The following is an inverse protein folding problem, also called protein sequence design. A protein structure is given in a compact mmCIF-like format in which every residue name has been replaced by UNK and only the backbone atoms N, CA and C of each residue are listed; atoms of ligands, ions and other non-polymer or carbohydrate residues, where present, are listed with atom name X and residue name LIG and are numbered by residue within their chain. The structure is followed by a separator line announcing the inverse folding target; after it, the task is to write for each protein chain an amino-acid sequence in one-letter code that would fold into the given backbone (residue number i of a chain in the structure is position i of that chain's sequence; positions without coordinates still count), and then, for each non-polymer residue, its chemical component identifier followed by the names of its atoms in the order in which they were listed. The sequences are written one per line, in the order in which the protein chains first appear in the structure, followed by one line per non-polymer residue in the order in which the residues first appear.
data_IF_766905081396
#
_entry.id   IF_766905081396
#
_cell.length_a   1.000
_cell.length_b   1.000
_cell.length_c   1.000
_cell.angle_alpha   90.00
_cell.angle_beta   90.00
_cell.angle_gamma   90.00
#
_symmetry.space_group_name_H-M   'P 1'
#
loop_
_entity.id
_entity.type
_entity.pdbx_description
1 polymer ?
#
# COMPACT_ATOMS: atom_id res chain seq x y z
N UNK A 1 7.99 -7.53 -16.95
CA UNK A 1 7.41 -7.61 -15.56
C UNK A 1 6.40 -6.00 -15.46
N UNK A 2 4.94 -6.25 -15.00
CA UNK A 2 4.15 -5.46 -14.54
C UNK A 2 3.87 -5.22 -13.04
N UNK A 3 3.79 -3.97 -12.98
CA UNK A 3 3.38 -3.77 -11.44
C UNK A 3 2.00 -2.57 -11.62
N UNK A 4 1.17 -3.24 -10.67
CA UNK A 4 -0.42 -2.36 -10.23
C UNK A 4 -0.36 -2.01 -9.13
N UNK A 5 -1.24 -1.30 -9.14
CA UNK A 5 -1.65 -0.70 -7.61
C UNK A 5 -3.23 -0.38 -7.38
N UNK A 6 -3.98 -0.86 -5.89
CA UNK A 6 -5.04 -0.89 -5.65
C UNK A 6 -5.17 -0.80 -4.52
N UNK A 7 -6.04 0.37 -3.67
CA UNK A 7 -6.24 0.65 -2.44
C UNK A 7 -7.53 0.24 -1.51
N UNK A 8 -7.63 -0.25 -0.24
CA UNK A 8 -8.72 -0.34 0.11
C UNK A 8 -9.87 -1.63 -0.02
N UNK A 9 -9.01 -2.71 -0.36
CA UNK A 9 -10.03 -4.07 -0.97
C UNK A 9 -11.14 -4.55 0.18
N UNK A 10 -10.79 -4.70 1.71
CA UNK A 10 -11.44 -4.75 3.18
C UNK A 10 -12.18 -6.40 2.99
N UNK A 11 -11.15 -6.88 1.93
CA UNK A 11 -11.56 -8.54 1.51
C UNK A 11 -12.67 -8.68 1.06
N UNK A 12 -13.00 -7.53 -0.38
CA UNK A 12 -13.47 -7.73 -1.11
C UNK A 12 -12.41 -7.70 -2.31
N UNK A 13 -12.74 -8.70 -2.85
CA UNK A 13 -11.88 -8.95 -4.62
C UNK A 13 -12.28 -9.23 -5.62
N UNK A 14 -13.34 -8.75 -6.07
CA UNK A 14 -14.19 -8.97 -6.81
C UNK A 14 -13.35 -7.32 -8.04
N UNK A 15 -12.71 -6.58 -7.24
CA UNK A 15 -11.59 -5.31 -8.37
C UNK A 15 -10.70 -6.35 -8.93
N UNK A 16 -9.90 -7.14 -7.92
CA UNK A 16 -9.22 -7.81 -8.46
C UNK A 16 -9.55 -9.26 -9.60
N UNK A 17 -10.90 -9.69 -9.19
CA UNK A 17 -11.16 -10.27 -9.69
C UNK A 17 -11.51 -10.17 -11.27
N UNK A 18 -12.25 -8.85 -11.51
CA UNK A 18 -13.14 -8.13 -13.14
C UNK A 18 -11.72 -7.49 -13.39
N UNK A 19 -10.45 -6.75 -12.92
CA UNK A 19 -9.17 -6.71 -13.53
C UNK A 19 -8.45 -8.08 -14.43
N UNK A 20 -8.46 -9.34 -13.63
CA UNK A 20 -7.81 -10.65 -13.64
C UNK A 20 -8.35 -10.90 -15.09
N UNK A 21 -9.78 -11.06 -14.84
CA UNK A 21 -10.97 -10.99 -16.35
C UNK A 21 -10.76 -10.20 -17.40
N UNK A 22 -10.59 -8.78 -17.58
CA UNK A 22 -10.42 -8.07 -18.42
C UNK A 22 -9.08 -8.07 -19.20
N UNK A 23 -7.66 -8.29 -18.42
CA UNK A 23 -6.28 -8.44 -18.71
C UNK A 23 -6.37 -9.80 -19.06
N UNK A 24 -6.80 -10.73 -18.49
CA UNK A 24 -6.32 -12.05 -19.02
C UNK A 24 -6.06 -12.93 -20.06
N UNK A 25 -6.34 -11.60 -21.45
CA UNK A 25 -6.34 -11.77 -22.37
C UNK A 25 -5.19 -11.73 -22.88
N UNK A 26 -4.22 -10.93 -22.00
CA UNK A 26 -2.22 -11.21 -22.52
C UNK A 26 -1.63 -12.08 -22.10
N UNK A 27 -1.90 -13.31 -23.16
CA UNK A 27 -1.40 -14.22 -23.21
C UNK A 27 0.10 -14.24 -22.83
N UNK A 28 1.62 -12.60 -22.04
CA UNK A 28 2.19 -12.71 -22.86
C UNK A 28 3.08 -12.81 -21.37
N UNK A 29 2.65 -13.27 -20.11
CA UNK A 29 3.55 -12.81 -19.44
C UNK A 29 2.75 -13.98 -18.40
N UNK A 30 4.10 -14.29 -17.54
CA UNK A 30 4.43 -15.40 -16.76
C UNK A 30 3.41 -14.98 -15.59
N UNK A 31 2.90 -15.83 -14.79
CA UNK A 31 2.40 -15.80 -13.12
C UNK A 31 3.80 -14.83 -12.58
N UNK A 32 4.84 -15.01 -12.52
CA UNK A 32 6.10 -14.31 -11.90
C UNK A 32 6.19 -13.22 -12.43
N UNK A 33 5.61 -12.26 -13.25
CA UNK A 33 5.78 -11.13 -13.80
C UNK A 33 4.63 -10.13 -13.92
N UNK A 34 3.94 -10.35 -12.74
CA UNK A 34 2.71 -9.08 -12.64
C UNK A 34 2.29 -9.31 -10.69
N UNK A 35 2.52 -8.11 -10.74
CA UNK A 35 3.02 -7.63 -9.56
C UNK A 35 1.41 -6.60 -9.23
N UNK A 36 0.76 -7.22 -7.62
CA UNK A 36 -0.27 -6.03 -7.22
C UNK A 36 0.19 -5.57 -5.74
N UNK A 37 0.09 -4.36 -5.86
CA UNK A 37 0.66 -3.22 -4.85
C UNK A 37 -0.89 -3.31 -4.32
N UNK A 38 -0.95 -3.61 -2.69
CA UNK A 38 -2.40 -2.97 -1.71
C UNK A 38 -1.55 -2.37 -1.11
N UNK A 39 -2.87 -1.37 -0.93
CA UNK A 39 -2.22 0.23 -0.76
C UNK A 39 -2.70 0.47 0.85
N UNK A 40 -3.00 -0.69 1.56
CA UNK A 40 -3.87 -1.04 2.79
C UNK A 40 -4.98 -1.40 3.01
N UNK A 41 -5.52 -1.90 4.12
CA UNK A 41 -6.94 -2.21 4.53
C UNK A 41 -7.33 -3.26 3.35
N UNK A 42 -6.49 -4.46 2.66
CA UNK A 42 -6.78 -5.20 2.13
C UNK A 42 -7.65 -6.58 2.60
N UNK A 43 -7.50 -6.61 4.52
CA UNK A 43 -8.90 -7.21 4.76
C UNK A 43 -8.29 -8.65 4.84
N UNK A 44 -6.86 -9.24 4.91
CA UNK A 44 -6.35 -10.38 5.04
C UNK A 44 -5.32 -10.43 5.83
N UNK A 45 -5.71 -9.64 7.52
CA UNK A 45 -5.08 -9.38 8.79
C UNK A 45 -5.91 -9.15 9.72
N UNK A 46 -7.39 -8.93 9.30
CA UNK A 46 -8.41 -8.08 10.04
C UNK A 46 -8.93 -8.53 11.01
N UNK A 47 -9.75 -10.41 10.54
CA UNK A 47 -10.06 -10.76 11.89
C UNK A 47 -9.21 -11.99 12.61
N UNK A 48 -8.25 -11.98 12.35
CA UNK A 48 -7.19 -13.25 13.52
C UNK A 48 -7.18 -14.63 13.48
N UNK A 49 -8.70 -15.08 12.54
CA UNK A 49 -9.44 -16.24 12.25
C UNK A 49 -9.41 -16.87 10.85
N UNK A 50 -10.03 -17.66 10.62
CA UNK A 50 -10.40 -19.04 9.72
C UNK A 50 -10.78 -17.55 8.19
N UNK A 51 -11.45 -16.89 8.56
CA UNK A 51 -11.93 -15.87 7.71
C UNK A 51 -10.60 -15.07 6.88
N UNK A 52 -9.82 -14.80 7.18
CA UNK A 52 -8.74 -14.24 7.11
C UNK A 52 -8.14 -15.41 5.87
N UNK A 53 -7.87 -16.79 6.08
CA UNK A 53 -6.90 -17.35 5.88
C UNK A 53 -8.34 -17.80 4.61
N UNK A 54 -9.36 -17.73 4.91
CA UNK A 54 -10.35 -17.72 3.23
C UNK A 54 -9.93 -17.04 2.61
N UNK A 55 -9.75 -15.29 3.11
CA UNK A 55 -9.54 -14.19 2.04
C UNK A 55 -8.01 -14.81 1.28
N UNK A 56 -7.24 -14.98 1.95
CA UNK A 56 -6.03 -15.17 1.32
C UNK A 56 -5.94 -16.31 0.29
N UNK A 57 -6.72 -16.97 0.44
CA UNK A 57 -6.84 -18.41 -0.48
C UNK A 57 -7.88 -17.92 -1.23
N UNK A 58 -8.94 -16.79 -1.35
CA UNK A 58 -9.15 -16.17 -2.14
C UNK A 58 -8.37 -15.10 -3.62
N UNK A 59 -7.94 -14.63 -2.93
CA UNK A 59 -7.15 -13.83 -3.54
C UNK A 59 -5.75 -14.53 -4.02
N UNK A 60 -5.40 -15.81 -3.51
CA UNK A 60 -3.87 -16.45 -4.46
C UNK A 60 -4.49 -17.35 -5.28
N UNK A 61 -6.10 -17.09 -5.99
CA UNK A 61 -6.88 -17.75 -7.22
C UNK A 61 -6.03 -17.05 -8.64
N UNK A 62 -5.73 -15.58 -8.21
CA UNK A 62 -5.27 -14.86 -8.91
C UNK A 62 -3.90 -14.91 -9.28
N UNK A 63 -3.85 -14.66 -10.53
CA UNK A 63 -2.54 -14.91 -11.23
C UNK A 63 -1.20 -13.54 -11.00
N UNK A 64 -1.35 -13.19 -9.29
CA UNK A 64 -0.08 -12.47 -9.14
C UNK A 64 0.28 -12.30 -7.77
N UNK A 65 1.47 -12.17 -7.47
CA UNK A 65 2.61 -11.89 -6.56
C UNK A 65 1.70 -10.47 -5.89
N UNK A 66 1.39 -10.01 -4.46
CA UNK A 66 1.02 -9.52 -4.09
C UNK A 66 1.66 -8.98 -2.95
N UNK A 67 1.91 -7.30 -3.52
CA UNK A 67 2.82 -6.71 -2.39
C UNK A 67 1.60 -5.52 -1.56
N UNK A 68 1.56 -6.02 0.02
CA UNK A 68 1.13 -5.88 0.97
C UNK A 68 1.48 -4.90 1.62
N UNK A 69 1.12 -3.44 1.84
CA UNK A 69 1.18 -2.35 2.61
C UNK A 69 0.15 -2.06 3.34
N UNK A 70 0.70 -2.67 4.87
CA UNK A 70 -0.14 -2.38 6.12
C UNK A 70 -1.55 -1.10 5.80
N UNK A 71 -2.60 -1.23 6.19
CA UNK A 71 -3.71 -0.18 6.22
C UNK A 71 -4.02 -0.54 8.21
N UNK A 72 -4.73 0.70 8.54
CA UNK A 72 -5.14 0.86 10.24
C UNK A 72 -6.61 -0.43 10.18
N UNK A 73 -7.24 -1.06 9.28
CA UNK A 73 -8.10 -2.52 9.69
C UNK A 73 -7.14 -3.43 9.45
N UNK A 74 -5.59 -3.85 9.86
CA UNK A 74 -5.11 -4.65 9.51
C UNK A 74 -3.99 -5.22 10.94
N UNK A 75 -4.25 -6.35 11.74
CA UNK A 75 -3.04 -6.61 12.37
C UNK A 75 -1.76 -6.38 12.08
N UNK A 76 -0.84 -5.89 12.34
CA UNK A 76 0.78 -5.85 12.42
C UNK A 76 1.08 -7.41 12.07
N UNK A 77 1.91 -7.53 10.65
CA UNK A 77 2.15 -9.01 10.13
C UNK A 77 3.44 -9.25 10.82
N UNK A 78 3.99 -8.72 11.63
CA UNK A 78 5.16 -8.88 12.88
C UNK A 78 4.78 -8.98 14.01
N UNK A 79 3.68 -9.17 14.35
CA UNK A 79 2.84 -9.43 15.84
C UNK A 79 2.00 -10.46 15.22
N UNK A 80 1.59 -10.62 14.33
CA UNK A 80 1.50 -12.25 13.55
C UNK A 80 2.58 -13.23 13.88
N UNK A 81 3.53 -13.11 13.35
CA UNK A 81 4.70 -14.24 12.73
C UNK A 81 5.40 -13.95 14.13
N UNK A 82 5.21 -13.20 15.28
CA UNK A 82 6.50 -13.56 16.24
C UNK A 82 6.60 -15.12 16.53
N UNK A 83 5.34 -15.54 16.91
CA UNK A 83 5.52 -17.02 17.33
C UNK A 83 4.90 -18.04 16.89
N UNK A 84 4.81 -17.51 15.40
CA UNK A 84 3.92 -18.32 13.90
C UNK A 84 5.26 -18.71 13.46
N UNK A 85 5.28 -20.16 13.70
CA UNK A 85 6.31 -20.94 12.60
C UNK A 85 5.83 -21.04 11.31
N UNK A 86 4.77 -20.73 11.08
CA UNK A 86 4.13 -20.85 9.66
C UNK A 86 4.38 -19.56 8.76
N UNK A 87 5.40 -18.43 9.62
CA UNK A 87 5.59 -17.46 8.96
C UNK A 87 7.18 -16.98 8.76
N UNK A 88 7.95 -16.22 7.32
CA UNK A 88 8.94 -15.82 7.88
C UNK A 88 9.07 -14.83 7.02
N UNK A 89 10.92 -14.37 7.22
CA UNK A 89 11.26 -13.51 6.40
C UNK A 89 11.54 -13.97 5.36
N UNK A 90 11.54 -13.25 4.36
CA UNK A 90 12.08 -13.14 2.85
C UNK A 90 12.58 -11.64 2.35
N UNK A 91 13.77 -12.09 1.34
CA UNK A 91 14.29 -10.68 0.63
C UNK A 91 13.35 -10.65 -0.92
N UNK A 92 12.84 -9.21 -0.84
CA UNK A 92 11.77 -9.15 -1.88
C UNK A 92 11.80 -7.65 -2.52
N UNK A 93 12.05 -7.34 -3.53
CA UNK A 93 12.50 -6.33 -4.14
C UNK A 93 14.07 -5.41 -3.32
N UNK A 94 14.97 -5.54 -2.79
CA UNK A 94 15.19 -5.69 -1.93
C UNK A 94 15.44 -4.73 -0.51
N UNK A 95 14.40 -5.36 -0.57
CA UNK A 95 13.29 -5.15 1.16
C UNK A 95 13.59 -6.25 1.77
N UNK A 96 13.29 -6.51 3.11
CA UNK A 96 12.65 -7.49 3.77
C UNK A 96 11.17 -7.45 4.01
N UNK A 97 10.26 -8.56 3.25
CA UNK A 97 8.94 -8.72 3.68
C UNK A 97 8.62 -9.69 4.22
N UNK A 98 7.83 -10.14 5.27
CA UNK A 98 6.72 -10.83 6.25
C UNK A 98 6.08 -11.73 4.78
N UNK A 99 6.18 -13.39 5.01
CA UNK A 99 5.43 -14.29 4.44
C UNK A 99 4.89 -15.47 4.93
N UNK A 100 3.39 -15.85 5.31
CA UNK A 100 2.57 -17.07 5.45
C UNK A 100 2.69 -17.71 3.89
N UNK A 101 4.09 -19.27 4.78
CA UNK A 101 4.10 -20.28 3.94
C UNK A 101 2.93 -21.27 3.25
N UNK A 102 2.19 -21.01 3.54
CA UNK A 102 0.79 -21.08 2.91
C UNK A 102 0.20 -20.38 1.58
N UNK A 103 0.53 -19.12 1.67
CA UNK A 103 0.37 -18.27 0.78
C UNK A 103 1.70 -17.66 0.30
N UNK A 104 2.46 -18.08 -0.34
CA UNK A 104 3.74 -17.63 -1.26
C UNK A 104 4.03 -16.38 -1.70
N UNK A 105 2.50 -16.32 -2.55
CA UNK A 105 2.10 -15.30 -3.35
C UNK A 105 1.69 -13.79 -2.43
N UNK A 106 1.71 -14.12 -1.27
CA UNK A 106 1.04 -12.40 -0.49
C UNK A 106 2.43 -11.98 0.04
N UNK A 107 3.06 -11.41 0.09
CA UNK A 107 4.31 -10.40 0.32
C UNK A 107 3.92 -9.28 1.34
N UNK A 108 3.80 -9.34 2.53
CA UNK A 108 3.66 -8.28 3.44
C UNK A 108 4.79 -7.29 3.58
N UNK A 109 5.08 -6.16 3.35
CA UNK A 109 6.01 -5.03 3.84
C UNK A 109 5.69 -4.94 5.25
N UNK A 110 6.96 -4.81 5.74
CA UNK A 110 7.44 -4.44 7.27
C UNK A 110 6.28 -3.35 7.37
N UNK A 111 5.72 -3.29 9.06
CA UNK A 111 5.10 -2.74 9.57
C UNK A 111 5.45 -1.48 10.21
N UNK A 112 7.09 -1.11 9.67
CA UNK A 112 7.46 0.35 9.60
C UNK A 112 8.04 0.73 7.94
N UNK A 113 8.37 1.89 8.46
CA UNK A 113 8.80 2.34 6.74
C UNK A 113 10.12 2.31 6.21
N UNK A 114 10.14 1.33 5.23
CA UNK A 114 11.27 0.77 4.11
C UNK A 114 11.35 1.35 2.99
N UNK A 115 12.81 0.76 2.33
CA UNK A 115 12.78 1.24 0.60
C UNK A 115 12.58 0.25 -0.20
N UNK A 116 11.94 -0.33 -1.12
CA UNK A 116 11.86 -1.54 -1.80
C UNK A 116 12.23 -0.60 -3.59
N UNK A 117 12.71 -1.91 -3.85
CA UNK A 117 13.01 -1.61 -5.72
C UNK A 117 12.25 -2.00 -6.66
N UNK A 118 11.20 -1.53 -6.93
CA UNK A 118 10.09 -2.30 -7.70
C UNK A 118 11.08 -2.31 -9.18
N UNK A 119 10.71 -3.49 -9.64
CA UNK A 119 11.69 -3.77 -11.25
C UNK A 119 10.31 -3.68 -12.14
N UNK A 120 10.63 -2.81 -13.07
CA UNK A 120 10.21 -2.38 -14.29
C UNK A 120 10.35 -2.95 -15.74
N UNK A 121 10.18 -3.49 -17.15
CA UNK A 121 10.67 -3.26 -17.93
C UNK A 121 10.33 -2.43 -19.09
N UNK A 122 11.44 -1.47 -19.41
CA UNK A 122 10.70 0.00 -20.02
C UNK A 122 10.87 -0.86 -21.21
N UNK A 123 9.70 -0.19 -22.30
CA UNK A 123 9.64 -0.36 -23.90
C UNK A 123 10.89 0.13 -24.78
N UNK A 124 12.10 -0.72 -24.48
CA UNK A 124 12.69 -0.74 -25.54
C UNK A 124 13.31 -1.89 -25.88
N UNK A 125 14.47 -1.60 -26.90
CA UNK A 125 15.02 -2.64 -28.10
C UNK A 125 15.93 -3.62 -27.26
N UNK A 126 15.97 -3.66 -25.98
CA UNK A 126 17.09 -4.25 -25.21
C UNK A 126 16.50 -5.04 -24.09
N UNK A 127 15.21 -5.21 -23.34
CA UNK A 127 14.69 -5.81 -22.55
C UNK A 127 15.21 -6.14 -20.72
N UNK A 128 15.71 -4.96 -21.01
CA UNK A 128 16.30 -4.08 -19.47
C UNK A 128 15.26 -4.06 -18.17
N UNK A 129 16.00 -4.68 -17.68
CA UNK A 129 14.80 -4.49 -16.28
C UNK A 129 15.43 -3.05 -15.48
N UNK A 130 14.53 -1.99 -15.24
CA UNK A 130 14.58 -1.00 -14.55
C UNK A 130 14.46 -1.16 -13.64
N UNK A 131 14.64 -0.20 -12.59
CA UNK A 131 14.00 0.00 -11.00
C UNK A 131 13.56 1.27 -10.56
N UNK A 132 12.37 1.07 -9.85
CA UNK A 132 12.25 2.33 -9.23
C UNK A 132 12.28 2.03 -7.39
N UNK A 133 12.81 3.14 -7.26
CA UNK A 133 12.90 3.27 -5.70
C UNK A 133 11.76 3.55 -4.83
N UNK A 134 11.05 2.46 -4.55
CA UNK A 134 9.91 3.40 -3.23
C UNK A 134 10.11 3.18 -1.83
N UNK A 135 10.15 4.62 -1.42
CA UNK A 135 9.74 4.51 0.35
C UNK A 135 8.09 3.97 0.37
N UNK A 136 7.78 2.92 1.04
CA UNK A 136 7.01 2.37 1.72
C UNK A 136 6.59 2.96 2.81
N UNK A 137 5.55 3.75 3.19
CA UNK A 137 4.80 4.05 4.92
C UNK A 137 3.53 3.15 5.17
N UNK A 138 3.41 2.21 6.26
CA UNK A 138 2.16 1.57 6.62
C UNK A 138 1.67 2.41 7.13
N UNK A 139 0.02 2.24 7.71
CA UNK A 139 -0.44 2.73 9.12
C UNK A 139 -1.43 4.07 8.80
N UNK A 140 -2.20 4.19 9.53
CA UNK A 140 -3.60 5.41 9.37
C UNK A 140 -4.17 5.09 10.61
N UNK A 141 -4.58 6.58 10.91
CA UNK A 141 -5.26 6.15 11.79
C UNK A 141 -7.00 6.18 11.88
N UNK A 142 -7.89 5.01 12.95
CA UNK A 142 -9.18 5.11 12.60
C UNK A 142 -10.20 6.09 12.88
N UNK A 143 -10.73 6.86 12.75
CA UNK A 143 -11.63 7.79 12.86
C UNK A 143 -12.55 7.27 13.69
N UNK A 144 -13.11 6.30 12.84
CA UNK A 144 -14.11 5.05 13.63
C UNK A 144 -13.75 3.89 14.58
N UNK A 145 -12.98 4.20 15.36
CA UNK A 145 -12.07 3.51 16.50
C UNK A 145 -13.02 3.54 17.77
N UNK A 146 -14.06 4.63 18.11
CA UNK A 146 -14.50 4.16 18.90
C UNK A 146 -16.32 3.56 18.81
N UNK A 147 -16.70 3.12 17.59
CA UNK A 147 -17.57 2.87 17.10
C UNK A 147 -17.36 1.54 16.91
N UNK A 148 -15.79 1.50 16.45
CA UNK A 148 -15.23 0.06 16.33
C UNK A 148 -15.45 -1.26 17.95
N UNK A 149 -15.31 -0.41 18.85
CA UNK A 149 -15.19 -0.73 19.65
C UNK A 149 -16.20 -0.91 20.71
N UNK A 150 -17.24 -0.03 20.68
CA UNK A 150 -18.57 -0.41 20.91
C UNK A 150 -19.45 -1.13 20.06
N UNK A 151 -19.12 -1.52 19.12
CA UNK A 151 -19.81 -2.83 18.53
C UNK A 151 -18.87 -4.03 18.27
N UNK A 152 -17.99 -4.06 19.04
CA UNK A 152 -16.76 -5.52 19.34
C UNK A 152 -15.99 -5.91 17.97
N UNK A 153 -15.79 -4.99 17.11
CA UNK A 153 -15.10 -4.68 15.67
C UNK A 153 -13.26 -5.05 16.37
N UNK A 154 -12.68 -5.69 14.94
CA UNK A 154 -11.26 -5.18 15.37
C UNK A 154 -10.84 -4.09 15.35
N UNK A 155 -10.10 -3.38 16.53
CA UNK A 155 -8.94 -2.30 16.00
C UNK A 155 -7.70 -2.39 17.05
N UNK A 156 -6.75 -2.28 16.13
CA UNK A 156 -5.40 -2.18 16.52
C UNK A 156 -4.61 -1.34 17.29
N UNK A 157 -4.33 -1.10 18.70
CA UNK A 157 -3.85 -0.11 19.15
C UNK A 157 -2.69 0.25 18.41
N UNK A 158 -1.96 -0.46 17.27
CA UNK A 158 -0.31 -0.16 16.81
C UNK A 158 -0.83 0.12 15.46
N UNK A 159 -1.89 0.91 15.08
CA UNK A 159 -2.65 1.15 13.74
C UNK A 159 -1.50 2.28 13.18
N UNK A 160 -0.81 3.08 13.95
CA UNK A 160 0.06 4.20 13.36
C UNK A 160 1.26 4.04 14.06
N UNK A 161 1.95 4.59 13.19
CA UNK A 161 3.84 4.40 13.71
C UNK A 161 4.28 4.91 14.90
N UNK A 162 4.87 4.24 15.83
CA UNK A 162 5.19 5.15 16.83
C UNK A 162 6.28 6.00 16.53
N UNK A 163 6.96 7.11 17.23
CA UNK A 163 8.00 8.38 17.17
C UNK A 163 8.99 7.22 17.34
N UNK A 164 9.49 6.35 17.33
CA UNK A 164 11.05 5.58 17.12
C UNK A 164 10.51 5.10 15.38
N UNK A 165 9.66 4.66 15.14
CA UNK A 165 9.71 4.16 13.89
C UNK A 165 9.92 5.59 13.00
N UNK A 166 9.11 6.37 13.37
CA UNK A 166 9.27 7.88 12.53
C UNK A 166 10.53 8.35 12.40
N UNK A 167 11.29 8.17 13.40
CA UNK A 167 12.91 8.60 13.66
C UNK A 167 13.84 7.90 12.75
N UNK A 168 13.33 6.46 13.16
CA UNK A 168 14.18 5.55 12.10
C UNK A 168 13.80 5.62 10.27
N UNK A 169 12.45 6.13 9.80
CA UNK A 169 11.85 6.53 8.86
C UNK A 169 13.06 7.84 8.57
N UNK A 170 13.34 8.95 8.92
CA UNK A 170 13.40 10.09 8.84
C UNK A 170 15.44 9.80 8.53
N UNK A 171 16.06 8.87 9.22
CA UNK A 171 17.59 8.23 9.07
C UNK A 171 17.52 7.84 7.63
N UNK A 172 16.83 6.95 7.51
CA UNK A 172 16.51 6.17 6.22
C UNK A 172 16.38 7.30 5.08
N UNK A 173 15.66 7.97 5.14
CA UNK A 173 15.47 9.46 3.86
C UNK A 173 16.59 9.63 3.57
N UNK A 174 17.05 10.39 5.18
CA UNK A 174 19.03 11.33 4.79
C UNK A 174 19.47 10.33 3.98
N UNK A 175 20.15 9.37 4.59
CA UNK A 175 20.77 8.10 3.98
C UNK A 175 20.04 7.86 2.12
N UNK A 176 19.26 8.20 2.35
CA UNK A 176 18.62 7.99 0.49
C UNK A 176 18.81 9.76 0.02
N UNK A 177 19.43 10.34 0.22
CA UNK A 177 19.68 11.48 -0.28
C UNK A 177 18.57 12.05 -0.36
N UNK A 178 17.14 11.99 0.44
CA UNK A 178 15.66 12.84 0.32
C UNK A 178 15.16 12.16 -1.11
N UNK A 179 15.89 11.10 -1.82
CA UNK A 179 15.26 10.85 -2.95
C UNK A 179 14.64 9.55 -3.41
N UNK A 180 13.56 9.69 -4.05
CA UNK A 180 13.06 8.40 -4.47
C UNK A 180 12.05 8.14 -5.81
N UNK A 181 11.60 7.49 -6.34
CA UNK A 181 10.82 7.16 -7.75
C UNK A 181 9.03 7.43 -6.78
N UNK A 182 8.85 6.46 -6.03
CA UNK A 182 7.15 6.38 -5.52
C UNK A 182 7.29 6.40 -4.36
N UNK A 183 6.45 7.08 -3.35
CA UNK A 183 5.79 6.78 -2.52
C UNK A 183 4.93 6.27 -2.54
N UNK A 184 4.46 4.98 -1.32
CA UNK A 184 3.82 4.11 -1.32
C UNK A 184 2.93 4.21 0.32
N UNK A 185 1.77 5.23 0.33
CA UNK A 185 1.16 5.11 1.72
C UNK A 185 -0.21 4.58 2.10
N UNK A 186 -0.27 4.43 3.25
CA UNK A 186 -2.27 3.63 3.40
C UNK A 186 -2.53 5.28 3.39
N UNK A 187 -2.37 6.49 4.37
CA UNK A 187 -2.95 7.43 4.51
C UNK A 187 -1.79 8.20 3.54
N UNK A 188 -2.65 9.83 3.41
CA UNK A 188 -1.53 11.02 2.71
C UNK A 188 -0.99 12.01 3.87
N UNK A 189 -0.21 12.65 3.03
CA UNK A 189 0.04 13.55 3.68
C UNK A 189 -0.81 14.85 4.34
N UNK A 190 -0.95 15.70 5.04
CA UNK A 190 -1.99 16.31 6.08
C UNK A 190 -2.65 17.82 4.49
N UNK A 191 -1.61 18.18 3.73
CA UNK A 191 -1.74 18.96 2.73
C UNK A 191 -3.18 18.86 1.70
N UNK A 192 -2.95 16.92 1.68
CA UNK A 192 -3.87 16.43 0.36
C UNK A 192 -4.78 15.48 1.12
N UNK A 193 -5.20 15.39 2.42
CA UNK A 193 -6.26 15.45 3.52
C UNK A 193 -7.73 15.72 2.25
N UNK A 194 -8.25 15.03 1.60
CA UNK A 194 -10.15 15.51 1.16
C UNK A 194 -10.91 15.82 2.15
N UNK A 195 -10.80 16.56 2.52
CA UNK A 195 -11.37 17.15 3.72
C UNK A 195 -12.85 17.29 3.46
N UNK A 196 -13.21 17.19 2.00
CA UNK A 196 -14.76 17.12 1.51
C UNK A 196 -15.07 15.74 1.34
N UNK A 197 -14.62 14.78 1.74
CA UNK A 197 -15.27 13.45 2.34
C UNK A 197 -14.79 13.06 3.49
N UNK A 198 -14.43 13.93 4.86
CA UNK A 198 -14.97 13.74 6.05
C UNK A 198 -16.46 13.33 6.44
N UNK A 199 -16.09 12.56 7.70
CA UNK A 199 -17.27 12.55 7.61
C UNK A 199 -17.85 13.21 8.60
N UNK A 200 -19.59 13.95 8.68
CA UNK A 200 -20.10 15.11 9.19
C UNK A 200 -20.20 14.70 10.65
N UNK A 201 -19.93 13.86 11.12
CA UNK A 201 -20.52 13.46 12.12
C UNK A 201 -19.20 12.98 13.17
N UNK A 202 -18.00 13.43 12.56
CA UNK A 202 -16.53 13.24 13.52
C UNK A 202 -15.83 14.61 13.58
N UNK A 203 -16.29 14.82 15.23
CA UNK A 203 -15.02 15.88 15.55
C UNK A 203 -14.05 16.03 15.28
N UNK A 204 -13.35 17.05 13.76
CA UNK A 204 -12.27 16.98 13.38
C UNK A 204 -10.78 17.37 14.66
N UNK A 205 -11.29 17.85 15.74
CA UNK A 205 -10.38 18.37 16.63
C UNK A 205 -10.25 16.97 17.56
N UNK A 206 -10.45 15.89 17.41
CA UNK A 206 -10.27 14.54 18.36
C UNK A 206 -9.84 13.88 17.26
N UNK A 207 -9.69 13.97 16.43
CA UNK A 207 -9.09 12.90 15.20
C UNK A 207 -7.02 13.24 15.99
N UNK A 208 -6.77 11.96 15.32
CA UNK A 208 -4.83 12.09 15.62
C UNK A 208 -4.90 12.10 14.26
N UNK A 209 -4.28 13.14 14.36
CA UNK A 209 -3.20 13.64 12.79
C UNK A 209 -1.80 13.62 12.79
N UNK A 210 -0.99 12.76 13.41
CA UNK A 210 0.24 12.16 13.72
C UNK A 210 0.80 11.96 12.63
N UNK A 211 0.16 10.65 12.12
CA UNK A 211 0.05 10.43 11.01
C UNK A 211 0.20 11.29 9.66
N UNK A 212 -0.28 11.79 9.20
CA UNK A 212 -0.68 12.92 8.14
C UNK A 212 0.02 14.23 8.56
N UNK A 213 0.30 14.21 9.46
CA UNK A 213 1.26 15.74 9.92
C UNK A 213 2.86 15.07 9.31
N UNK A 214 2.98 13.73 10.26
CA UNK A 214 4.77 12.94 9.86
C UNK A 214 4.60 12.91 8.04
N UNK A 215 3.39 12.60 7.58
CA UNK A 215 3.76 12.39 5.93
C UNK A 215 3.69 13.73 5.29
N UNK A 216 3.05 14.72 6.19
CA UNK A 216 3.19 16.35 5.57
C UNK A 216 4.59 16.80 5.72
N UNK A 217 5.31 16.22 6.75
CA UNK A 217 6.78 16.71 7.15
C UNK A 217 7.94 15.37 5.40
N UNK A 218 6.98 14.32 5.23
CA UNK A 218 8.39 13.91 4.22
C UNK A 218 8.07 14.59 2.78
N UNK A 219 6.64 14.90 2.79
CA UNK A 219 6.43 15.59 1.41
C UNK A 219 6.97 16.80 1.44
N UNK A 220 7.57 17.63 2.25
CA UNK A 220 8.04 18.78 2.59
C UNK A 220 9.46 18.17 2.01
N UNK A 221 10.73 17.08 2.76
CA UNK A 221 11.50 16.82 2.33
C UNK A 221 12.25 16.01 1.30
N UNK A 222 10.92 15.10 0.65
CA UNK A 222 11.63 14.48 -0.32
C UNK A 222 11.26 14.81 -1.74
N UNK A 223 12.48 14.55 -2.45
CA UNK A 223 12.40 14.44 -4.05
C UNK A 223 11.76 13.43 -4.35
N UNK A 224 10.82 13.59 -5.32
CA UNK A 224 9.80 11.72 -5.43
C UNK A 224 9.03 12.16 -7.10
N UNK A 225 8.71 10.87 -7.53
CA UNK A 225 7.68 11.58 -9.22
C UNK A 225 6.17 11.46 -8.60
N UNK A 226 6.14 10.17 -7.56
CA UNK A 226 4.96 9.55 -7.94
C UNK A 226 4.47 9.70 -6.32
N UNK A 227 3.30 9.97 -5.52
CA UNK A 227 2.81 9.64 -4.50
C UNK A 227 1.43 8.41 -4.81
N UNK A 228 1.29 7.34 -4.45
CA UNK A 228 -0.19 6.34 -4.42
C UNK A 228 -0.31 5.98 -2.79
N UNK A 229 -1.51 6.49 -2.34
CA UNK A 229 -1.94 5.96 -1.33
C UNK A 229 -4.00 5.82 -1.06
N UNK A 230 -4.39 4.89 -0.43
CA UNK A 230 -5.55 4.84 0.26
C UNK A 230 -7.00 5.49 1.09
N UNK A 231 -7.09 4.63 2.01
CA UNK A 231 -7.35 5.27 3.08
C UNK A 231 -8.66 5.82 2.92
N UNK A 232 -9.32 6.98 2.06
CA UNK A 232 -10.30 7.82 2.25
C UNK A 232 -11.64 7.15 1.21
N UNK A 233 -11.58 5.64 0.61
CA UNK A 233 -12.34 5.15 -0.18
C UNK A 233 -12.91 5.84 -1.51
N UNK A 234 -11.90 6.41 -2.25
CA UNK A 234 -12.39 7.33 -3.22
C UNK A 234 -11.13 6.96 -4.08
N UNK A 235 -11.15 7.25 -5.47
CA UNK A 235 -10.49 7.53 -6.07
C UNK A 235 -10.42 8.96 -6.68
N UNK A 236 -8.88 9.44 -6.27
CA UNK A 236 -8.60 11.09 -7.29
C UNK A 236 -7.50 11.15 -7.44
N UNK A 237 -7.45 11.34 -9.00
CA UNK A 237 -6.26 11.67 -9.98
C UNK A 237 -5.77 12.97 -9.61
N UNK A 238 -5.00 13.96 -8.48
CA UNK A 238 -4.66 14.77 -8.72
C UNK A 238 -3.92 15.82 -9.82
N UNK A 239 -4.15 16.66 -10.09
CA UNK A 239 -3.66 17.73 -11.41
C UNK A 239 -1.67 17.49 -10.75
N UNK A 240 -1.48 17.16 -11.57
CA UNK A 240 0.57 16.53 -11.41
C UNK A 240 1.00 18.50 -10.89
N UNK A 241 1.39 18.35 -9.95
CA UNK A 241 1.87 19.83 -9.27
C UNK A 241 3.71 19.57 -9.16
N UNK A 242 4.94 20.96 -9.25
CA UNK A 242 6.12 20.74 -9.11
C UNK A 242 6.45 19.38 -9.75
N UNK A 243 6.23 19.01 -10.89
CA UNK A 243 6.42 17.48 -11.19
C UNK A 243 6.32 16.03 -10.47
N UNK A 244 5.79 16.54 -9.62
CA UNK A 244 4.86 15.12 -8.24
C UNK A 244 3.68 15.06 -8.84
N UNK A 245 3.45 13.94 -9.68
CA UNK A 245 1.53 12.94 -9.29
C UNK A 245 1.62 12.44 -7.92
N UNK A 246 0.45 12.75 -7.92
CA UNK A 246 -0.26 11.83 -6.81
C UNK A 246 -1.59 11.67 -6.63
N UNK A 247 -2.19 10.29 -6.47
CA UNK A 247 -3.24 9.45 -6.59
C UNK A 247 -3.82 8.79 -5.56
N UNK A 248 -4.69 9.17 -5.31
CA UNK A 248 -5.77 8.65 -3.76
C UNK A 248 -6.54 7.49 -4.65
N UNK A 249 -6.12 6.00 -4.07
CA UNK A 249 -6.98 5.04 -4.76
C UNK A 249 -8.27 4.38 -3.67
N UNK A 250 -9.20 3.30 -4.25
CA UNK A 250 -9.76 2.65 -3.82
C UNK A 250 -9.69 1.24 -4.52
N UNK A 251 -10.54 0.61 -5.19
CA UNK A 251 -11.32 0.04 -6.11
C UNK A 251 -10.19 -0.06 -7.57
N UNK A 252 -9.94 0.98 -7.97
CA UNK A 252 -9.49 1.10 -9.30
C UNK A 252 -8.10 0.97 -9.39
N UNK A 253 -7.84 0.37 -10.04
CA UNK A 253 -6.37 -0.72 -10.49
C UNK A 253 -5.73 0.47 -11.35
N UNK A 254 -4.55 0.40 -11.61
CA UNK A 254 -3.89 1.84 -11.96
C UNK A 254 -2.32 0.48 -12.42
N UNK A 255 -1.79 1.14 -13.63
CA UNK A 255 -0.16 0.63 -13.85
C UNK A 255 0.68 1.32 -13.32
N UNK A 256 1.62 1.11 -12.97
CA UNK A 256 2.43 2.20 -12.22
C UNK A 256 3.29 2.71 -13.30
N UNK A 257 3.58 2.05 -14.44
CA UNK A 257 4.38 2.57 -15.43
C UNK A 257 3.77 3.74 -16.09
N UNK A 258 2.42 3.49 -16.39
CA UNK A 258 1.53 4.88 -16.45
C UNK A 258 1.31 6.01 -15.72
N UNK A 259 1.19 5.65 -14.92
CA UNK A 259 1.41 7.01 -13.53
C UNK A 259 2.83 7.31 -13.55
N UNK A 260 3.78 6.75 -13.45
CA UNK A 260 4.81 7.39 -13.71
C UNK A 260 5.19 8.58 -15.13
N UNK A 261 4.82 8.09 -16.15
CA UNK A 261 5.03 8.09 -17.81
C UNK A 261 3.95 9.55 -17.98
N UNK A 262 3.02 9.37 -17.37
CA UNK A 262 1.40 10.30 -17.91
C UNK A 262 1.41 11.11 -16.97
N UNK A 263 0.66 12.05 -17.38
CA UNK A 263 -0.19 13.19 -16.60
C UNK A 263 -1.57 13.12 -16.28
N UNK A 264 -2.37 12.07 -17.34
CA UNK A 264 -3.29 11.54 -16.81
C UNK A 264 -3.29 9.37 -16.63
N UNK A 265 -3.66 9.30 -16.01
CA UNK A 265 -4.26 7.84 -15.44
C UNK A 265 -5.40 6.79 -15.91
N UNK A 266 -5.11 6.37 -16.36
CA UNK A 266 -6.47 5.13 -17.32
C UNK A 266 -6.99 4.10 -15.90
N UNK A 267 -7.85 4.39 -15.56
CA UNK A 267 -8.48 2.87 -14.82
C UNK A 267 -8.70 2.09 -15.49
N UNK A 268 -8.03 0.86 -14.89
CA UNK A 268 -8.01 -0.40 -15.57
C UNK A 268 -9.11 -1.64 -14.76
#
# INVERSE_FOLDING_TARGET
MKTYAIGDLHGRFQPVRDFHLRHNTEKEYNKADKFLILLGDSGLNYYLDSRDKTFKKKLSKYPFTYFVVRGNHEERASNIARNNPDWQFENFWGGIVLVEKEFPNIKYAMDYPAFYNIPYIGNHEHDLTYIWRALVIPGAYSVDKDYRLAMGYSWFKDEQLTEEEKDVCLKDIEDAHYKCDFILSHTCPCVFEPTDLFLPMIDQSTVDKSMEQFLGYIEFLMDYDCWLWGHYHKFRDYPRTDGKKKIMLMHEVIDLEQVYKEDTVEVL
#
